data_IF_459928394176
#
_entry.id   IF_459928394176
#
_cell.length_a   1.000
_cell.length_b   1.000
_cell.length_c   1.000
_cell.angle_alpha   90.00
_cell.angle_beta   90.00
_cell.angle_gamma   90.00
#
_symmetry.space_group_name_H-M   'P 1'
#
loop_
_entity.id
_entity.type
_entity.pdbx_description
1 polymer ?
#
# COMPACT_ATOMS: atom_id res chain seq x y z
N UNK A 1 -10.97 13.21 47.41
CA UNK A 1 -9.92 13.53 46.78
C UNK A 1 -9.05 12.81 46.36
N UNK A 2 -8.48 11.67 47.27
CA UNK A 2 -7.80 10.69 46.36
C UNK A 2 -7.91 9.90 45.53
N UNK A 3 -9.33 9.59 45.77
CA UNK A 3 -9.88 8.67 44.31
C UNK A 3 -10.17 8.91 43.17
N UNK A 4 -10.15 10.75 43.25
CA UNK A 4 -9.97 11.19 41.44
C UNK A 4 -8.74 11.21 41.31
N UNK A 5 -7.90 11.36 42.21
CA UNK A 5 -6.59 11.01 41.51
C UNK A 5 -5.98 9.59 40.75
N UNK A 6 -6.88 8.86 41.37
CA UNK A 6 -6.85 7.34 40.74
C UNK A 6 -7.04 7.38 39.97
N UNK A 7 -8.71 7.20 39.56
CA UNK A 7 -9.35 7.83 38.59
C UNK A 7 -8.68 8.08 37.30
N UNK A 8 -8.04 9.48 37.52
CA UNK A 8 -7.55 10.36 36.82
C UNK A 8 -5.99 9.52 36.49
N UNK A 9 -5.69 9.01 37.34
CA UNK A 9 -4.25 8.18 36.86
C UNK A 9 -4.07 6.86 35.50
N UNK A 10 -5.60 6.23 36.10
CA UNK A 10 -5.79 5.21 35.17
C UNK A 10 -5.95 5.92 33.95
N UNK A 11 -6.58 6.94 33.82
CA UNK A 11 -6.95 7.73 32.23
C UNK A 11 -5.73 8.78 32.18
N UNK A 12 -4.39 8.43 32.40
CA UNK A 12 -3.78 9.20 31.90
C UNK A 12 -2.84 8.06 31.16
N UNK A 13 -2.50 7.03 31.44
CA UNK A 13 -2.32 5.87 30.63
C UNK A 13 -2.54 5.52 29.55
N UNK A 14 -3.02 6.48 28.80
CA UNK A 14 -2.98 6.26 27.15
C UNK A 14 -2.22 5.93 26.45
N UNK A 15 -1.73 4.68 26.74
CA UNK A 15 -0.42 3.85 25.68
C UNK A 15 -0.40 4.55 24.18
N UNK A 16 0.74 4.90 24.60
CA UNK A 16 1.73 5.77 23.42
C UNK A 16 0.95 4.91 21.87
N UNK A 17 0.30 5.36 20.92
CA UNK A 17 -0.76 5.14 20.07
C UNK A 17 0.20 4.03 19.28
N UNK A 18 -0.30 3.17 19.51
CA UNK A 18 0.59 1.85 18.72
C UNK A 18 0.40 2.24 17.25
N UNK A 19 1.41 3.50 16.25
CA UNK A 19 1.55 3.62 14.98
C UNK A 19 1.30 2.08 14.63
N UNK A 20 0.30 1.92 14.37
CA UNK A 20 0.06 0.55 13.65
C UNK A 20 0.37 0.47 12.34
N UNK A 21 1.36 -0.25 12.00
CA UNK A 21 2.27 -0.12 10.61
C UNK A 21 1.42 -0.97 9.41
N UNK A 22 0.35 -0.51 9.43
CA UNK A 22 -1.25 -1.65 8.89
C UNK A 22 -1.71 -0.27 7.56
N UNK A 23 -1.42 1.47 7.84
CA UNK A 23 -1.64 1.79 6.82
C UNK A 23 -1.69 1.33 5.23
N UNK A 24 -2.39 2.01 4.51
CA UNK A 24 -2.36 1.98 2.89
C UNK A 24 -1.04 3.25 2.60
N UNK A 25 0.12 2.33 2.00
CA UNK A 25 1.34 2.46 1.18
C UNK A 25 1.23 3.96 -0.04
N UNK A 26 0.19 3.65 -0.44
CA UNK A 26 -0.02 4.88 -2.19
C UNK A 26 -0.93 4.07 -3.07
N UNK A 27 -0.86 2.97 -3.20
CA UNK A 27 -1.12 2.08 -4.42
C UNK A 27 -2.80 2.51 -4.88
N UNK A 28 -3.62 3.00 -3.48
CA UNK A 28 -4.91 3.36 -4.05
C UNK A 28 -5.13 4.85 -4.15
N UNK A 29 -4.31 5.63 -2.94
CA UNK A 29 -4.26 6.96 -3.12
C UNK A 29 -3.60 7.99 -4.35
N UNK A 30 -2.37 7.40 -5.06
CA UNK A 30 -1.88 7.74 -5.77
C UNK A 30 -0.53 8.28 -5.66
N UNK A 31 -0.37 8.11 -4.41
CA UNK A 31 0.72 8.51 -3.72
C UNK A 31 1.88 7.82 -4.75
N UNK A 32 2.11 7.01 -4.54
CA UNK A 32 2.80 6.06 -5.35
C UNK A 32 2.31 6.64 -6.57
N UNK A 33 3.67 6.99 -7.32
CA UNK A 33 3.33 7.80 -9.01
C UNK A 33 3.24 6.06 -9.70
N UNK A 34 2.69 6.59 -11.52
CA UNK A 34 3.35 5.71 -12.49
C UNK A 34 4.20 4.92 -12.65
N UNK A 35 5.44 5.88 -12.17
CA UNK A 35 6.71 5.87 -12.87
C UNK A 35 7.59 5.06 -11.74
N UNK A 36 6.29 4.81 -10.74
CA UNK A 36 7.16 3.87 -9.83
C UNK A 36 7.13 2.23 -9.02
N UNK A 37 6.07 1.70 -10.31
CA UNK A 37 4.82 1.05 -10.58
C UNK A 37 6.00 0.16 -12.54
N UNK A 38 7.01 -0.83 -12.19
CA UNK A 38 7.36 -1.45 -13.39
C UNK A 38 7.34 -3.01 -12.95
N UNK A 39 7.17 -3.46 -14.15
CA UNK A 39 6.88 -5.10 -14.40
C UNK A 39 8.27 -5.59 -15.44
N UNK A 40 8.41 -6.76 -15.11
CA UNK A 40 9.07 -7.78 -15.82
C UNK A 40 8.66 -7.78 -17.50
N UNK A 41 7.27 -7.67 -17.64
CA UNK A 41 7.01 -7.69 -19.10
C UNK A 41 5.35 -7.25 -19.02
N UNK A 42 4.91 -6.78 -19.73
CA UNK A 42 3.33 -6.08 -20.07
C UNK A 42 2.94 -6.75 -21.39
N UNK A 43 1.86 -7.37 -20.82
CA UNK A 43 0.62 -7.72 -22.06
C UNK A 43 0.18 -6.27 -22.91
N UNK A 44 -0.04 -6.32 -24.46
CA UNK A 44 -0.15 -5.40 -25.00
C UNK A 44 -1.35 -4.75 -25.38
N UNK A 45 -2.46 -5.35 -24.67
CA UNK A 45 -3.49 -4.64 -23.92
C UNK A 45 -3.32 -3.48 -23.70
N UNK A 46 -3.82 -2.05 -23.48
CA UNK A 46 -4.17 -0.87 -23.16
C UNK A 46 -4.36 -0.98 -21.41
N UNK A 47 -5.84 -2.23 -21.29
CA UNK A 47 -5.89 -2.43 -20.35
C UNK A 47 -5.34 -3.21 -19.15
N UNK A 48 -4.45 -3.71 -19.86
CA UNK A 48 -2.95 -3.88 -19.32
C UNK A 48 -1.97 -4.09 -18.31
N UNK A 49 -2.16 -2.63 -18.52
CA UNK A 49 -0.54 -1.65 -18.39
C UNK A 49 -0.44 -2.16 -16.93
N UNK A 50 1.02 -1.94 -16.43
CA UNK A 50 1.26 -2.21 -14.67
C UNK A 50 1.25 -1.06 -14.00
N UNK A 51 0.89 -0.22 -14.41
CA UNK A 51 0.20 0.97 -13.62
C UNK A 51 -1.27 0.61 -13.17
N UNK A 52 -1.87 -0.16 -13.87
CA UNK A 52 -2.80 -0.85 -13.40
C UNK A 52 -3.20 -1.70 -12.33
N UNK A 53 -1.90 -2.07 -11.88
CA UNK A 53 -1.90 -3.12 -10.59
C UNK A 53 -2.43 -2.19 -9.54
N UNK A 54 -3.31 -1.04 -9.30
CA UNK A 54 -3.91 -0.78 -8.25
C UNK A 54 -5.18 -1.11 -8.59
N UNK A 55 -5.36 -1.40 -6.50
CA UNK A 55 -6.54 -1.94 -6.38
C UNK A 55 -7.61 -1.02 -6.63
N UNK A 56 -8.88 -1.62 -7.06
CA UNK A 56 -10.36 -0.76 -6.75
C UNK A 56 -10.41 0.04 -8.67
N UNK A 57 -9.39 -1.05 -8.96
CA UNK A 57 -9.37 -0.28 -10.62
C UNK A 57 -10.98 -0.35 -11.17
N UNK A 58 -11.39 0.45 -12.37
CA UNK A 58 -12.40 -0.25 -13.02
C UNK A 58 -12.15 -1.72 -13.90
N UNK A 59 -13.41 -2.32 -14.08
CA UNK A 59 -13.69 -3.44 -14.17
C UNK A 59 -12.93 -4.29 -15.36
N UNK A 60 -11.93 -3.53 -15.74
CA UNK A 60 -11.31 -4.03 -16.96
C UNK A 60 -9.73 -3.84 -16.85
N UNK A 61 -9.01 -3.52 -15.99
CA UNK A 61 -8.37 -2.63 -15.82
C UNK A 61 -7.46 -3.46 -14.64
N UNK A 62 -6.03 -3.64 -15.31
CA UNK A 62 -5.01 -4.48 -14.45
C UNK A 62 -3.81 -4.52 -15.05
N UNK A 63 -2.98 -5.25 -14.49
CA UNK A 63 -1.61 -5.61 -14.99
C UNK A 63 -1.85 -7.01 -15.28
N UNK A 64 -1.61 -7.39 -16.68
CA UNK A 64 -1.31 -8.66 -16.87
C UNK A 64 -0.04 -9.01 -17.90
N UNK A 65 1.00 -9.79 -16.94
CA UNK A 65 2.35 -10.46 -17.69
C UNK A 65 2.09 -10.73 -19.36
N UNK A 66 3.25 -10.26 -19.90
CA UNK A 66 2.79 -10.80 -21.24
C UNK A 66 3.22 -12.05 -21.40
N UNK A 67 3.99 -13.01 -20.59
CA UNK A 67 4.49 -14.08 -20.73
C UNK A 67 3.72 -14.81 -19.79
N UNK A 68 3.33 -16.39 -19.51
CA UNK A 68 2.40 -17.16 -18.43
C UNK A 68 3.95 -17.60 -17.76
N UNK A 69 4.38 -17.15 -17.00
CA UNK A 69 5.54 -17.57 -16.40
C UNK A 69 5.94 -17.52 -14.96
N UNK A 70 6.77 -18.12 -14.41
CA UNK A 70 6.74 -17.81 -12.97
C UNK A 70 8.47 -17.01 -12.71
N UNK A 71 8.72 -16.46 -14.01
CA UNK A 71 9.92 -15.41 -14.35
C UNK A 71 8.90 -14.05 -14.01
N UNK A 72 7.99 -14.06 -14.01
CA UNK A 72 7.73 -12.75 -14.13
C UNK A 72 7.15 -12.52 -13.16
N UNK A 73 7.51 -10.46 -12.73
CA UNK A 73 7.15 -10.07 -11.59
C UNK A 73 6.76 -8.14 -11.76
N UNK A 74 6.12 -7.63 -10.65
CA UNK A 74 5.60 -6.42 -10.53
C UNK A 74 6.47 -6.03 -9.45
N UNK A 75 6.94 -4.87 -9.80
CA UNK A 75 7.71 -3.87 -8.72
C UNK A 75 7.28 -2.81 -8.25
N UNK A 76 6.62 -2.25 -7.22
CA UNK A 76 6.67 -0.99 -6.86
C UNK A 76 7.95 -0.14 -5.71
N UNK A 77 8.23 0.48 -6.24
CA UNK A 77 9.13 1.56 -5.35
C UNK A 77 8.56 2.16 -4.89
N UNK A 78 9.13 2.59 -3.40
CA UNK A 78 7.90 3.03 -2.40
C UNK A 78 8.90 4.69 -2.25
N UNK A 79 10.27 4.87 -2.50
CA UNK A 79 10.67 6.00 -2.60
C UNK A 79 11.78 6.26 -1.62
N UNK A 80 11.41 5.36 -0.59
CA UNK A 80 11.88 5.03 1.28
C UNK A 80 12.48 3.57 1.37
N UNK A 81 13.85 3.61 1.87
CA UNK A 81 13.65 2.57 2.71
C UNK A 81 12.13 2.23 3.89
N UNK A 82 11.94 0.69 4.17
CA UNK A 82 11.01 0.54 4.84
C UNK A 82 11.70 0.49 6.08
N UNK A 83 10.99 0.60 6.93
CA UNK A 83 11.52 0.46 8.44
C UNK A 83 11.40 -0.58 9.45
#
# INVERSE_FOLDING_TARGET
MILYFFILWNSIHADAVTQLCNGPLGMISGEIRDWQITASSTFWDPDCHEKNARLYQSADRAWCARHKSDSEWLQIDLGIAAK
#
